data_IF_660431789118
#
_entry.id   IF_660431789118
#
_cell.length_a   1.000
_cell.length_b   1.000
_cell.length_c   1.000
_cell.angle_alpha   90.00
_cell.angle_beta   90.00
_cell.angle_gamma   90.00
#
_symmetry.space_group_name_H-M   'P 1'
#
loop_
_entity.id
_entity.type
_entity.pdbx_description
1 polymer ?
#
# COMPACT_ATOMS: atom_id res chain seq x y z
N UNK A 1 -45.09 40.91 -8.29
CA UNK A 1 -43.82 40.74 -8.67
C UNK A 1 -42.95 40.76 -7.62
N UNK A 2 -41.93 40.11 -7.22
CA UNK A 2 -41.18 40.16 -6.23
C UNK A 2 -39.93 40.56 -7.18
N UNK A 3 -39.66 41.46 -6.31
CA UNK A 3 -38.16 42.37 -7.05
C UNK A 3 -36.96 41.31 -6.93
N UNK A 4 -36.65 40.65 -7.77
CA UNK A 4 -34.93 39.79 -7.34
C UNK A 4 -34.32 41.20 -7.23
N UNK A 5 -33.96 41.62 -5.93
CA UNK A 5 -32.67 42.29 -5.18
C UNK A 5 -31.15 41.79 -6.06
N UNK A 6 -31.08 42.76 -6.90
CA UNK A 6 -29.80 42.50 -6.73
C UNK A 6 -28.43 42.48 -6.18
N UNK A 7 -27.85 41.27 -5.92
CA UNK A 7 -26.91 41.52 -4.53
C UNK A 7 -25.45 42.46 -5.29
N UNK A 8 -25.08 43.38 -4.20
CA UNK A 8 -24.69 44.52 -4.19
C UNK A 8 -22.83 43.99 -4.98
N UNK A 9 -22.29 44.64 -5.94
CA UNK A 9 -21.26 44.94 -6.81
C UNK A 9 -19.91 44.31 -5.64
N UNK A 10 -19.99 45.05 -4.86
CA UNK A 10 -18.60 44.12 -3.52
C UNK A 10 -19.19 43.16 -3.37
N UNK A 11 -20.39 42.24 -3.40
CA UNK A 11 -20.60 40.87 -2.85
C UNK A 11 -19.90 40.28 -3.88
N UNK A 12 -20.55 40.35 -5.28
CA UNK A 12 -19.81 39.63 -6.59
C UNK A 12 -18.62 39.13 -6.74
N UNK A 13 -17.40 40.90 -6.43
CA UNK A 13 -16.01 41.04 -6.49
C UNK A 13 -15.49 40.27 -5.46
N UNK A 14 -16.41 39.78 -4.18
CA UNK A 14 -15.83 39.44 -3.09
C UNK A 14 -15.73 37.49 -3.26
N UNK A 15 -16.97 37.13 -4.01
CA UNK A 15 -17.40 35.55 -4.06
C UNK A 15 -16.18 35.49 -5.48
N UNK A 16 -16.58 36.26 -6.74
CA UNK A 16 -15.40 35.77 -7.55
C UNK A 16 -13.88 36.01 -7.19
N UNK A 17 -13.69 36.71 -5.92
CA UNK A 17 -12.20 36.46 -5.38
C UNK A 17 -11.91 35.27 -4.42
N UNK A 18 -12.92 34.91 -4.01
CA UNK A 18 -13.06 33.61 -3.40
C UNK A 18 -13.00 32.19 -4.21
N UNK A 19 -13.94 32.30 -5.36
CA UNK A 19 -13.85 31.52 -6.32
C UNK A 19 -12.30 31.19 -7.36
N UNK A 20 -11.64 32.40 -7.15
CA UNK A 20 -10.21 32.42 -8.00
C UNK A 20 -9.24 31.67 -6.96
N UNK A 21 -9.65 32.28 -5.57
CA UNK A 21 -8.69 31.32 -4.52
C UNK A 21 -9.03 29.46 -4.31
N UNK A 22 -10.16 29.39 -4.38
CA UNK A 22 -10.52 27.95 -4.02
C UNK A 22 -10.09 27.50 -5.47
N UNK A 23 -10.30 27.80 -7.01
CA UNK A 23 -9.25 27.32 -7.67
C UNK A 23 -8.13 27.18 -8.05
N UNK A 24 -6.89 27.53 -7.59
CA UNK A 24 -6.12 28.23 -7.35
C UNK A 24 -5.50 26.92 -6.09
N UNK A 25 -6.42 27.09 -4.99
CA UNK A 25 -5.59 25.95 -3.67
C UNK A 25 -6.08 24.44 -4.67
N UNK A 26 -6.96 24.26 -5.34
CA UNK A 26 -7.59 22.72 -6.02
C UNK A 26 -5.97 22.49 -6.87
N UNK A 27 -5.57 23.25 -7.68
CA UNK A 27 -4.91 23.02 -8.80
C UNK A 27 -3.26 22.78 -8.34
N UNK A 28 -2.94 23.82 -6.96
CA UNK A 28 -1.79 23.33 -6.41
C UNK A 28 -1.97 22.25 -5.51
N UNK A 29 -3.14 21.82 -5.21
CA UNK A 29 -3.03 20.22 -4.51
C UNK A 29 -3.16 19.14 -6.25
N UNK A 30 -3.77 19.55 -6.85
CA UNK A 30 -3.28 18.69 -7.89
C UNK A 30 -2.00 18.59 -8.78
N UNK A 31 -1.12 19.80 -8.71
CA UNK A 31 0.67 19.93 -9.10
C UNK A 31 0.97 18.69 -8.10
N UNK A 32 1.07 19.20 -6.42
CA UNK A 32 1.51 18.71 -6.01
C UNK A 32 1.46 16.96 -5.99
N UNK A 33 0.35 17.04 -6.09
CA UNK A 33 -0.08 15.19 -6.13
C UNK A 33 0.98 14.75 -7.59
N UNK A 34 0.55 15.55 -8.00
CA UNK A 34 1.38 14.73 -9.56
C UNK A 34 3.31 14.92 -9.52
N UNK A 35 3.45 16.57 -8.41
CA UNK A 35 5.14 16.12 -8.39
C UNK A 35 5.64 15.13 -7.14
N UNK A 36 4.44 14.34 -6.17
CA UNK A 36 4.82 13.76 -5.06
C UNK A 36 4.69 12.11 -6.16
N UNK A 37 3.92 11.66 -7.11
CA UNK A 37 4.16 10.21 -8.09
C UNK A 37 5.34 10.53 -8.63
N UNK A 38 5.72 11.80 -9.11
CA UNK A 38 6.94 11.67 -9.91
C UNK A 38 8.50 11.39 -8.99
N UNK A 39 7.98 11.82 -7.80
CA UNK A 39 9.70 11.83 -7.42
C UNK A 39 9.48 10.12 -6.58
N UNK A 40 8.13 9.58 -6.29
CA UNK A 40 7.81 8.04 -6.18
C UNK A 40 8.47 7.47 -7.48
N UNK A 41 7.97 7.43 -8.67
CA UNK A 41 8.38 7.07 -9.67
C UNK A 41 10.43 7.05 -9.78
N UNK A 42 10.78 8.21 -9.37
CA UNK A 42 12.07 8.28 -9.68
C UNK A 42 12.98 7.35 -8.56
N UNK A 43 12.21 7.34 -7.40
CA UNK A 43 12.92 6.20 -6.15
C UNK A 43 12.61 5.02 -7.12
N UNK A 44 11.45 4.58 -7.32
CA UNK A 44 11.42 3.43 -7.45
C UNK A 44 12.56 3.11 -8.60
N UNK A 45 12.36 3.82 -9.68
CA UNK A 45 13.52 3.30 -11.07
C UNK A 45 14.91 3.36 -10.43
N UNK A 46 15.24 3.90 -9.09
CA UNK A 46 16.88 3.73 -8.93
C UNK A 46 16.68 2.88 -8.09
N UNK A 47 15.34 2.40 -7.24
CA UNK A 47 15.88 0.88 -6.47
C UNK A 47 15.89 -0.50 -7.65
N UNK A 48 15.00 -0.08 -8.39
CA UNK A 48 15.67 -1.15 -9.66
C UNK A 48 16.46 -1.23 -10.16
N UNK A 49 17.38 -0.26 -10.94
CA UNK A 49 18.30 -0.23 -11.11
C UNK A 49 19.41 -0.69 -10.16
N UNK A 50 18.89 -0.29 -8.55
CA UNK A 50 20.41 -0.68 -7.62
C UNK A 50 20.15 -2.74 -7.72
N UNK A 51 18.88 -2.91 -7.46
CA UNK A 51 18.46 -4.05 -7.26
C UNK A 51 19.27 -5.09 -8.36
N UNK A 52 18.94 -4.36 -10.08
CA UNK A 52 19.63 -4.88 -11.79
C UNK A 52 21.05 -5.52 -11.46
N UNK A 53 21.72 -4.49 -10.59
CA UNK A 53 23.11 -4.09 -10.71
C UNK A 53 23.35 -5.05 -9.13
N UNK A 54 22.62 -5.75 -8.65
CA UNK A 54 23.68 -5.90 -7.10
C UNK A 54 23.88 -4.88 -6.25
N UNK A 55 23.16 -4.03 -5.98
CA UNK A 55 24.16 -3.11 -5.69
C UNK A 55 23.35 -2.54 -4.54
N UNK A 56 24.40 -2.89 -3.18
CA UNK A 56 22.80 -2.09 -1.59
C UNK A 56 23.37 -1.13 -1.06
N UNK A 57 24.76 -0.49 -2.10
CA UNK A 57 24.65 0.93 -1.75
C UNK A 57 24.73 1.85 -2.77
N UNK A 58 24.36 3.37 -2.86
CA UNK A 58 24.36 4.59 -4.00
C UNK A 58 25.46 5.52 -2.84
N UNK A 59 26.46 5.86 -3.95
CA UNK A 59 27.74 6.97 -3.12
C UNK A 59 27.23 7.53 -4.73
N UNK A 60 27.15 8.80 -4.77
CA UNK A 60 27.15 9.81 -6.03
C UNK A 60 27.93 11.11 -5.41
N UNK A 61 28.03 12.19 -5.86
CA UNK A 61 28.59 13.27 -5.58
C UNK A 61 28.43 14.19 -5.08
N UNK A 62 26.55 14.16 -4.42
CA UNK A 62 25.53 14.77 -3.40
C UNK A 62 25.37 14.16 -2.82
N UNK A 63 24.51 12.59 -3.12
CA UNK A 63 24.06 11.58 -2.28
C UNK A 63 24.62 10.58 -2.05
N UNK A 64 24.29 9.58 -0.63
CA UNK A 64 24.14 8.68 -0.37
C UNK A 64 23.18 8.01 -0.06
N UNK A 65 23.49 6.85 -0.49
CA UNK A 65 22.01 5.80 -0.16
C UNK A 65 22.44 4.13 0.46
N UNK A 66 21.41 3.48 0.82
CA UNK A 66 21.41 2.25 1.20
C UNK A 66 20.28 1.68 1.64
N UNK A 67 20.41 0.25 0.28
CA UNK A 67 19.05 -0.41 0.16
C UNK A 67 18.91 -1.56 1.20
N UNK A 68 17.60 -1.53 2.11
CA UNK A 68 17.27 -2.27 2.70
C UNK A 68 17.08 -2.95 2.33
N UNK A 69 16.41 -4.76 2.67
CA UNK A 69 15.42 -5.56 2.70
C UNK A 69 14.04 -4.77 2.72
N UNK A 70 13.22 -5.74 1.94
CA UNK A 70 11.60 -4.86 2.37
C UNK A 70 11.28 -6.31 3.26
N UNK A 71 10.42 -5.70 3.97
CA UNK A 71 9.44 -7.10 4.89
C UNK A 71 8.74 -7.64 4.01
N UNK A 72 8.75 -9.20 4.47
CA UNK A 72 8.49 -9.90 3.87
C UNK A 72 6.94 -9.28 3.99
N UNK A 73 6.00 -10.04 2.90
CA UNK A 73 4.50 -9.76 2.89
C UNK A 73 3.89 -11.39 2.37
N UNK A 74 3.11 -12.01 2.55
CA UNK A 74 2.23 -13.25 2.82
C UNK A 74 1.05 -13.37 2.44
N UNK A 75 1.25 -13.76 1.18
CA UNK A 75 -0.08 -14.25 0.40
C UNK A 75 -0.32 -15.32 0.68
N UNK A 76 -1.93 -16.19 0.36
CA UNK A 76 -2.02 -17.56 0.86
C UNK A 76 -2.72 -18.20 -0.53
N UNK A 77 -2.29 -19.23 -0.67
CA UNK A 77 -2.56 -19.69 -1.60
C UNK A 77 -3.99 -20.37 -1.82
N UNK A 78 -4.95 -19.99 -2.49
CA UNK A 78 -6.40 -20.42 -1.58
C UNK A 78 -6.89 -22.01 -2.13
N UNK A 79 -6.15 -22.24 -3.20
CA UNK A 79 -6.22 -23.90 -3.91
C UNK A 79 -5.62 -24.96 -2.97
N UNK A 80 -4.40 -24.58 -2.42
CA UNK A 80 -3.51 -25.02 -1.34
C UNK A 80 -4.87 -25.21 0.03
N UNK A 81 -5.02 -24.06 0.13
CA UNK A 81 -5.61 -23.68 1.45
C UNK A 81 -6.80 -24.74 1.73
N UNK A 82 -7.74 -24.92 0.54
CA UNK A 82 -8.44 -25.71 0.37
C UNK A 82 -8.69 -26.87 0.94
N UNK A 83 -7.20 -27.84 1.12
CA UNK A 83 -7.26 -28.81 1.75
C UNK A 83 -7.23 -29.41 2.82
N UNK A 84 -7.68 -28.07 3.56
CA UNK A 84 -7.81 -28.04 5.37
C UNK A 84 -8.94 -28.59 5.42
N UNK A 85 -9.98 -28.46 4.32
CA UNK A 85 -11.46 -28.89 4.72
C UNK A 85 -12.00 -30.36 4.82
N UNK A 86 -11.23 -31.18 4.28
CA UNK A 86 -10.64 -32.84 4.68
C UNK A 86 -9.90 -32.64 6.01
N UNK A 87 -9.04 -31.94 6.85
CA UNK A 87 -8.65 -32.09 7.97
C UNK A 87 -9.03 -31.35 9.03
N UNK A 88 -10.11 -30.95 9.40
CA UNK A 88 -10.76 -29.86 10.35
C UNK A 88 -12.05 -30.13 10.52
N UNK A 89 -12.22 -29.91 11.39
CA UNK A 89 -13.85 -30.33 12.20
C UNK A 89 -14.57 -29.10 10.63
N UNK A 90 -15.89 -29.45 11.13
CA UNK A 90 -17.05 -28.50 10.37
C UNK A 90 -16.70 -27.04 10.97
N UNK A 91 -16.62 -27.04 12.48
CA UNK A 91 -16.76 -25.55 13.25
C UNK A 91 -15.46 -24.95 12.93
N UNK A 92 -14.07 -25.48 12.67
CA UNK A 92 -13.06 -24.99 12.74
C UNK A 92 -13.10 -24.65 11.16
N UNK A 93 -13.16 -25.36 10.52
CA UNK A 93 -13.67 -25.22 9.07
C UNK A 93 -14.18 -23.56 8.71
N UNK A 94 -15.55 -23.86 9.60
CA UNK A 94 -16.49 -22.20 9.59
C UNK A 94 -14.98 -21.24 10.43
N UNK A 95 -14.57 -21.26 11.38
CA UNK A 95 -13.76 -20.39 11.96
C UNK A 95 -12.96 -19.82 11.12
N UNK A 96 -12.51 -20.75 10.12
CA UNK A 96 -10.57 -20.49 9.35
C UNK A 96 -11.59 -19.55 7.88
N UNK A 97 -12.47 -19.74 7.17
CA UNK A 97 -12.77 -19.38 6.27
C UNK A 97 -14.26 -18.06 6.46
N UNK A 98 -13.53 -16.89 6.09
CA UNK A 98 -14.36 -15.98 6.34
C UNK A 98 -15.09 -15.39 4.70
N UNK A 99 -15.56 -14.40 4.78
CA UNK A 99 -16.98 -13.63 3.82
C UNK A 99 -15.54 -12.66 3.50
N UNK A 100 -15.93 -12.34 1.88
CA UNK A 100 -14.86 -11.69 1.46
C UNK A 100 -15.01 -10.22 2.31
N UNK A 101 -13.81 -9.35 2.47
CA UNK A 101 -12.81 -9.05 1.21
C UNK A 101 -11.67 -10.33 1.69
N UNK A 102 -11.52 -10.87 2.51
CA UNK A 102 -10.38 -11.92 2.75
C UNK A 102 -10.96 -13.11 3.11
N UNK A 103 -10.74 -13.72 2.20
CA UNK A 103 -11.06 -15.92 2.17
C UNK A 103 -10.44 -16.48 3.65
N UNK A 104 -9.98 -15.50 4.29
CA UNK A 104 -8.93 -16.84 5.22
C UNK A 104 -8.99 -15.74 6.89
N UNK A 105 -9.04 -16.22 8.02
CA UNK A 105 -8.78 -15.60 9.37
C UNK A 105 -7.35 -16.24 9.39
N UNK A 106 -6.37 -15.26 9.89
CA UNK A 106 -5.26 -15.71 9.82
C UNK A 106 -4.81 -15.56 11.16
N UNK A 107 -5.80 -15.43 12.39
CA UNK A 107 -5.93 -15.79 13.59
C UNK A 107 -6.14 -17.00 13.74
N UNK A 108 -6.92 -17.18 13.69
CA UNK A 108 -7.99 -19.12 13.21
C UNK A 108 -6.19 -19.84 12.75
N UNK A 109 -5.92 -19.56 11.34
CA UNK A 109 -5.22 -20.63 10.63
C UNK A 109 -3.82 -20.54 11.75
N UNK A 110 -3.40 -19.34 12.68
CA UNK A 110 -2.13 -19.95 13.66
C UNK A 110 -2.84 -20.39 14.58
N UNK A 111 -3.72 -20.48 15.18
CA UNK A 111 -4.30 -20.83 16.17
C UNK A 111 -4.58 -22.39 15.61
N UNK A 112 -4.34 -23.02 14.68
CA UNK A 112 -5.00 -24.44 13.79
C UNK A 112 -3.40 -25.08 13.62
N UNK A 113 -2.65 -24.14 13.40
CA UNK A 113 -1.42 -24.70 12.89
C UNK A 113 -0.73 -24.54 14.08
N UNK A 114 -0.92 -24.44 15.51
CA UNK A 114 -0.12 -24.78 16.51
C UNK A 114 -0.60 -26.58 16.97
N UNK A 115 -1.42 -26.88 16.47
CA UNK A 115 -2.14 -28.45 16.34
C UNK A 115 -1.15 -28.78 16.04
N UNK A 116 -0.38 -28.68 14.88
CA UNK A 116 0.64 -29.37 14.11
C UNK A 116 0.72 -30.82 13.28
N UNK A 117 1.00 -31.30 13.03
CA UNK A 117 0.56 -32.15 11.59
C UNK A 117 0.29 -31.84 10.29
N UNK A 118 -0.06 -32.47 9.52
CA UNK A 118 -0.86 -32.29 8.56
C UNK A 118 -1.58 -31.03 8.32
N UNK A 119 -2.40 -30.53 9.49
CA UNK A 119 -2.94 -28.88 9.12
C UNK A 119 -1.60 -28.27 9.45
N UNK A 120 -1.15 -28.30 9.85
CA UNK A 120 0.04 -27.03 9.87
C UNK A 120 1.28 -27.46 8.71
N UNK A 121 1.17 -28.60 8.52
CA UNK A 121 1.62 -28.53 6.47
C UNK A 121 1.02 -28.05 5.60
N UNK A 122 0.01 -27.72 5.50
CA UNK A 122 -0.95 -27.56 4.44
C UNK A 122 -0.58 -26.19 5.07
N UNK A 123 -1.01 -25.25 6.22
CA UNK A 123 -0.73 -23.87 6.66
C UNK A 123 0.43 -23.35 5.85
N UNK A 124 1.21 -24.17 6.76
CA UNK A 124 2.79 -23.46 5.85
C UNK A 124 3.18 -23.52 4.43
N UNK A 125 2.76 -24.40 3.76
CA UNK A 125 2.72 -24.68 2.10
C UNK A 125 1.64 -23.58 1.51
N UNK A 126 0.58 -23.68 2.10
CA UNK A 126 -0.32 -22.79 1.27
C UNK A 126 0.29 -21.12 1.50
N UNK A 127 1.31 -20.87 2.51
CA UNK A 127 1.63 -19.61 3.26
C UNK A 127 2.26 -19.02 2.24
N UNK A 128 2.34 -18.63 0.96
CA UNK A 128 3.79 -17.69 0.72
C UNK A 128 4.27 -16.24 0.75
N UNK A 129 5.28 -16.98 1.23
CA UNK A 129 6.07 -16.01 1.93
C UNK A 129 7.12 -14.91 0.55
N UNK A 130 6.52 -13.83 0.38
CA UNK A 130 7.03 -13.15 -0.90
C UNK A 130 8.06 -11.94 -0.21
N UNK A 131 9.42 -11.65 -0.54
CA UNK A 131 10.48 -10.65 -0.05
C UNK A 131 9.76 -9.34 -0.64
N UNK A 132 9.05 -8.73 0.29
CA UNK A 132 8.66 -7.31 -0.18
C UNK A 132 9.74 -6.26 -1.04
N UNK A 133 9.66 -5.56 -1.43
CA UNK A 133 10.30 -4.50 -2.22
C UNK A 133 11.54 -3.95 -1.49
N UNK A 134 12.83 -3.83 -1.67
CA UNK A 134 13.51 -3.01 -0.98
C UNK A 134 13.29 -1.57 -1.02
N UNK A 135 13.81 -0.91 0.51
CA UNK A 135 13.61 0.31 0.57
C UNK A 135 14.92 0.99 0.51
N UNK A 136 14.85 2.00 -0.22
CA UNK A 136 16.15 3.19 -0.34
C UNK A 136 16.17 4.40 0.70
N UNK A 137 17.54 4.39 1.80
CA UNK A 137 17.28 5.48 2.47
C UNK A 137 18.22 6.48 1.62
N UNK A 138 18.28 7.52 1.81
CA UNK A 138 18.79 8.70 0.88
C UNK A 138 19.21 9.61 1.90
N UNK A 139 20.24 10.30 1.69
CA UNK A 139 20.83 11.09 2.61
C UNK A 139 22.18 12.20 1.73
N UNK A 140 21.87 13.56 1.93
CA UNK A 140 22.53 14.19 1.36
C UNK A 140 23.82 14.35 2.21
N UNK A 141 25.10 14.45 1.52
CA UNK A 141 26.62 14.70 1.66
C UNK A 141 26.43 16.25 1.89
N UNK A 142 27.17 16.48 3.37
CA UNK A 142 27.63 17.50 3.83
C UNK A 142 28.69 18.10 3.05
#
# INVERSE_FOLDING_TARGET
MTTEERPPVEDVIADMGDDALAETAQEIRAEGRRLLRMADLAEFELVNRMVTKGATKLDTEHWVGTLSPGAPFHTIDDDLMMRLDGLLSDEDWGRARVHPPALWDKRVLNELAKLGGDVKAVIEGATVSERGRPKLKLSRKE
#
